data_IF_230411198454
#
_entry.id   IF_230411198454
#
_cell.length_a   1.000
_cell.length_b   1.000
_cell.length_c   1.000
_cell.angle_alpha   90.00
_cell.angle_beta   90.00
_cell.angle_gamma   90.00
#
_symmetry.space_group_name_H-M   'P 1'
#
loop_
_entity.id
_entity.type
_entity.pdbx_description
1 polymer ?
#
# COMPACT_ATOMS: atom_id res chain seq x y z
N UNK A 1 -16.57 -40.45 68.16
CA UNK A 1 -17.84 -39.93 67.50
C UNK A 1 -17.69 -39.58 66.24
N UNK A 2 -18.42 -40.50 65.57
CA UNK A 2 -19.01 -40.06 64.26
C UNK A 2 -17.98 -39.63 63.24
N UNK A 3 -17.90 -40.39 62.01
CA UNK A 3 -18.93 -41.22 60.86
C UNK A 3 -18.58 -41.20 59.71
N UNK A 4 -18.79 -42.66 58.70
CA UNK A 4 -18.70 -42.92 57.31
C UNK A 4 -19.24 -41.97 56.06
N UNK A 5 -18.57 -42.24 55.30
CA UNK A 5 -19.05 -41.98 53.87
C UNK A 5 -18.16 -41.09 52.93
N UNK A 6 -18.12 -40.40 51.85
CA UNK A 6 -18.12 -42.47 50.91
C UNK A 6 -17.54 -41.76 49.37
N UNK A 7 -16.59 -42.47 49.27
CA UNK A 7 -16.64 -42.28 46.96
C UNK A 7 -17.33 -42.11 46.49
N UNK A 8 -16.72 -40.69 45.85
CA UNK A 8 -16.98 -41.00 44.47
C UNK A 8 -16.12 -39.93 43.04
N UNK A 9 -15.41 -41.19 42.81
CA UNK A 9 -15.38 -40.80 40.95
C UNK A 9 -16.34 -41.75 40.50
N UNK A 10 -16.99 -41.17 39.09
CA UNK A 10 -16.11 -41.31 37.93
C UNK A 10 -15.84 -39.74 37.09
N UNK A 11 -14.97 -40.55 36.58
CA UNK A 11 -14.71 -39.96 35.04
C UNK A 11 -15.23 -39.02 34.32
N UNK A 12 -14.66 -37.99 33.60
CA UNK A 12 -14.18 -37.82 32.40
C UNK A 12 -13.71 -36.13 31.99
N UNK A 13 -12.83 -36.08 31.50
CA UNK A 13 -12.54 -34.69 30.26
C UNK A 13 -11.99 -33.45 30.36
N UNK A 14 -10.70 -33.38 30.08
CA UNK A 14 -10.09 -32.03 29.39
C UNK A 14 -9.55 -31.08 30.29
N UNK A 15 -8.16 -31.72 30.33
CA UNK A 15 -6.92 -31.01 30.05
C UNK A 15 -6.78 -29.59 29.67
N UNK A 16 -6.78 -29.25 30.62
CA UNK A 16 -6.48 -27.79 31.21
C UNK A 16 -5.13 -27.42 31.23
N UNK A 17 -4.35 -27.33 29.79
CA UNK A 17 -2.42 -27.04 29.86
C UNK A 17 -2.34 -25.08 30.59
N UNK A 18 -1.96 -25.72 31.51
CA UNK A 18 -1.50 -24.00 31.48
C UNK A 18 -0.34 -23.59 30.66
N UNK A 19 -0.96 -22.69 29.86
CA UNK A 19 -0.02 -21.78 29.16
C UNK A 19 0.89 -21.06 29.96
N UNK A 20 1.95 -21.38 30.72
CA UNK A 20 2.97 -20.53 31.12
C UNK A 20 3.45 -19.61 30.08
N UNK A 21 3.30 -18.65 30.04
CA UNK A 21 3.77 -17.30 29.46
C UNK A 21 4.88 -16.83 30.19
N UNK A 22 6.51 -17.64 29.35
CA UNK A 22 7.70 -17.08 29.90
C UNK A 22 7.54 -15.05 29.29
N UNK A 23 7.63 -14.16 30.72
CA UNK A 23 8.16 -13.11 30.58
C UNK A 23 9.41 -12.78 30.12
N UNK A 24 10.01 -12.60 28.94
CA UNK A 24 11.06 -12.26 28.28
C UNK A 24 10.79 -11.41 27.42
N UNK A 25 11.06 -10.58 26.75
CA UNK A 25 11.89 -9.75 26.18
C UNK A 25 11.55 -10.23 24.05
N UNK A 26 10.47 -9.20 23.49
CA UNK A 26 10.78 -8.84 22.32
C UNK A 26 10.51 -8.02 22.40
N UNK A 27 11.22 -6.41 22.25
CA UNK A 27 10.66 -5.66 21.14
C UNK A 27 10.74 -5.76 20.13
N UNK A 28 9.62 -5.85 19.10
CA UNK A 28 9.66 -5.85 17.71
C UNK A 28 11.06 -5.20 16.95
N UNK A 29 12.23 -5.92 17.00
CA UNK A 29 13.27 -5.85 16.20
C UNK A 29 12.55 -4.58 15.11
N UNK A 30 13.50 -3.49 15.66
CA UNK A 30 13.51 -2.36 14.12
C UNK A 30 13.06 -2.67 13.04
N UNK A 31 12.10 -1.87 12.42
CA UNK A 31 11.96 -2.77 10.91
C UNK A 31 13.47 -2.44 10.29
N UNK A 32 13.90 -3.56 9.99
CA UNK A 32 15.30 -4.05 9.05
C UNK A 32 14.94 -3.83 7.76
N UNK A 33 14.73 -2.61 7.22
CA UNK A 33 13.60 -2.75 5.69
C UNK A 33 13.13 -1.73 5.24
N UNK A 34 12.51 -1.90 4.40
CA UNK A 34 11.46 -0.61 3.51
C UNK A 34 10.50 -1.29 3.88
N UNK A 35 8.89 -0.59 4.39
CA UNK A 35 7.57 -0.79 4.29
C UNK A 35 7.07 0.11 4.08
N UNK A 36 6.43 -0.34 2.79
CA UNK A 36 5.13 0.43 1.85
C UNK A 36 4.07 0.62 3.03
N UNK A 37 3.54 1.71 3.97
CA UNK A 37 2.32 1.93 4.55
C UNK A 37 1.24 2.36 3.96
N UNK A 38 0.97 3.11 2.80
CA UNK A 38 0.06 3.16 2.31
C UNK A 38 0.06 3.79 1.14
N UNK A 39 -0.92 3.89 -0.06
CA UNK A 39 -0.63 4.48 -1.41
C UNK A 39 -2.03 4.98 -1.15
N UNK A 40 -2.39 6.47 -2.13
CA UNK A 40 -3.67 7.47 -1.64
C UNK A 40 -3.44 8.18 -3.15
N UNK A 41 -4.91 8.14 -3.52
CA UNK A 41 -5.03 9.34 -4.58
C UNK A 41 -4.85 10.67 -4.31
N UNK A 42 -4.65 11.40 -5.13
CA UNK A 42 -5.05 13.45 -4.90
C UNK A 42 -5.56 13.53 -6.21
N UNK A 43 -6.96 13.84 -6.65
CA UNK A 43 -7.22 14.58 -7.62
C UNK A 43 -7.08 15.98 -7.64
N UNK A 44 -7.29 16.77 -8.36
CA UNK A 44 -7.10 18.38 -8.32
C UNK A 44 -7.97 18.90 -7.44
N UNK A 45 -9.01 18.27 -7.88
CA UNK A 45 -10.78 18.67 -7.25
C UNK A 45 -10.84 18.23 -5.44
N UNK A 46 -9.46 17.64 -4.73
CA UNK A 46 -9.21 17.54 -4.00
C UNK A 46 -10.14 15.78 -3.47
N UNK A 47 -10.21 15.32 -4.46
CA UNK A 47 -11.14 13.83 -4.20
C UNK A 47 -9.79 13.40 -3.82
N UNK A 48 -10.09 12.01 -3.05
CA UNK A 48 -9.18 10.97 -2.54
C UNK A 48 -9.63 9.38 -2.99
N UNK A 49 -11.19 9.52 -3.18
CA UNK A 49 -11.39 7.90 -3.38
C UNK A 49 -11.28 7.78 -5.26
N UNK A 50 -11.46 8.94 -5.76
CA UNK A 50 -11.71 8.58 -7.42
C UNK A 50 -11.39 9.87 -8.41
N UNK A 51 -11.04 9.79 -9.02
CA UNK A 51 -10.92 10.84 -10.46
C UNK A 51 -11.57 10.97 -11.22
N UNK A 52 -11.98 12.05 -12.00
CA UNK A 52 -12.63 12.56 -13.04
C UNK A 52 -11.95 12.34 -14.07
N UNK A 53 -12.28 11.76 -15.23
CA UNK A 53 -11.81 11.78 -16.80
C UNK A 53 -11.41 12.99 -16.83
N UNK A 54 -10.43 13.23 -17.78
CA UNK A 54 -9.38 14.54 -18.23
C UNK A 54 -8.67 15.24 -17.28
N UNK A 55 -9.14 15.12 -15.80
CA UNK A 55 -8.57 15.66 -14.73
C UNK A 55 -7.38 15.69 -14.44
N UNK A 56 -6.66 16.13 -13.81
CA UNK A 56 -5.26 15.98 -13.34
C UNK A 56 -5.32 15.42 -12.12
N UNK A 57 -3.66 14.34 -11.68
CA UNK A 57 -3.94 13.92 -10.01
C UNK A 57 -2.87 12.98 -10.27
N UNK A 58 -2.90 12.86 -8.25
CA UNK A 58 -1.20 12.80 -7.63
C UNK A 58 -1.18 11.46 -7.08
N UNK A 59 -0.62 10.30 -7.58
CA UNK A 59 -0.92 9.03 -6.65
C UNK A 59 0.53 9.10 -5.94
N UNK A 60 0.24 8.91 -4.87
CA UNK A 60 0.94 8.92 -3.65
C UNK A 60 1.61 7.77 -3.07
N UNK A 61 2.76 7.34 -2.78
CA UNK A 61 3.26 5.88 -2.02
C UNK A 61 4.08 6.68 -0.95
N UNK A 62 3.26 5.85 0.32
CA UNK A 62 4.01 6.45 1.49
C UNK A 62 4.36 5.13 1.96
N UNK A 63 6.14 5.21 2.40
CA UNK A 63 6.89 4.42 2.90
C UNK A 63 7.87 4.60 3.68
N UNK A 64 8.77 4.14 4.40
CA UNK A 64 9.28 4.32 5.31
C UNK A 64 10.51 3.81 5.37
N UNK A 65 11.63 3.67 5.33
CA UNK A 65 12.60 3.98 5.43
C UNK A 65 13.41 3.37 6.62
N UNK A 66 14.72 2.53 6.62
CA UNK A 66 15.04 2.39 8.06
C UNK A 66 16.53 3.38 7.75
N UNK A 67 17.37 3.87 8.76
CA UNK A 67 18.17 4.97 8.78
C UNK A 67 19.15 4.45 8.07
N UNK A 68 19.28 3.13 7.99
CA UNK A 68 20.75 2.92 7.54
C UNK A 68 20.26 2.27 5.81
N UNK A 69 19.33 2.31 5.52
CA UNK A 69 18.79 1.99 3.88
C UNK A 69 18.99 3.16 3.29
N UNK A 70 18.71 2.93 1.65
CA UNK A 70 19.38 3.41 1.12
C UNK A 70 18.11 3.45 0.10
N UNK A 71 16.98 4.14 -0.83
CA UNK A 71 16.37 4.26 -1.95
C UNK A 71 16.79 3.83 -3.09
N UNK A 72 16.50 2.75 -3.49
CA UNK A 72 17.42 2.15 -5.12
C UNK A 72 16.12 2.75 -6.06
N UNK A 73 15.11 2.16 -5.88
CA UNK A 73 14.16 2.35 -7.43
C UNK A 73 12.88 2.12 -6.34
N UNK A 74 11.64 2.64 -7.12
CA UNK A 74 10.27 2.70 -7.25
C UNK A 74 9.70 2.23 -8.21
N UNK A 75 8.97 1.01 -7.93
CA UNK A 75 8.29 0.73 -9.05
C UNK A 75 7.01 0.87 -9.17
N UNK A 76 6.19 1.11 -10.26
CA UNK A 76 4.68 1.29 -10.18
C UNK A 76 4.48 0.23 -11.11
N UNK A 77 3.26 -0.77 -10.94
CA UNK A 77 2.75 -1.67 -11.68
C UNK A 77 1.20 -1.37 -12.08
N UNK A 78 0.22 -1.45 -12.81
CA UNK A 78 -0.91 -1.50 -12.85
C UNK A 78 -1.35 -2.64 -13.82
N UNK A 79 -2.62 -3.52 -12.79
CA UNK A 79 -3.01 -4.95 -13.19
C UNK A 79 -1.53 -5.68 -13.41
N UNK A 80 -0.81 -5.72 -12.53
CA UNK A 80 0.63 -6.64 -12.86
C UNK A 80 1.73 -6.03 -13.62
N UNK A 81 0.86 -5.28 -14.73
CA UNK A 81 2.20 -4.67 -15.66
C UNK A 81 2.56 -3.08 -15.28
N UNK A 82 4.26 -3.38 -15.55
CA UNK A 82 4.97 -1.94 -15.24
C UNK A 82 4.70 -0.90 -15.94
N UNK A 83 4.26 0.28 -15.75
CA UNK A 83 3.97 1.84 -16.26
C UNK A 83 4.72 2.64 -15.70
N UNK A 84 5.09 2.56 -14.45
CA UNK A 84 6.51 3.56 -14.06
C UNK A 84 7.73 3.37 -13.39
N UNK A 85 9.14 3.93 -13.56
CA UNK A 85 10.14 3.18 -12.68
C UNK A 85 10.58 4.78 -12.70
N UNK A 86 10.92 4.72 -11.35
CA UNK A 86 11.79 6.13 -10.93
C UNK A 86 13.09 4.92 -9.79
N UNK A 87 14.37 5.93 -10.26
CA UNK A 87 15.29 5.11 -9.95
C UNK A 87 16.68 6.23 -9.67
N UNK A 88 17.02 6.42 -8.73
CA UNK A 88 17.60 7.41 -7.62
C UNK A 88 19.05 7.79 -8.72
N UNK A 89 18.94 9.09 -9.07
CA UNK A 89 20.18 10.04 -9.95
C UNK A 89 19.80 9.55 -11.68
N UNK A 90 18.73 9.08 -12.29
CA UNK A 90 17.87 8.53 -13.24
C UNK A 90 16.41 9.82 -13.35
N UNK A 91 16.58 10.33 -14.84
CA UNK A 91 15.27 10.58 -15.14
C UNK A 91 14.05 9.55 -14.69
N UNK A 92 12.81 9.49 -14.09
CA UNK A 92 11.67 8.23 -14.32
C UNK A 92 11.28 8.28 -15.58
N UNK A 93 11.03 7.14 -15.61
CA UNK A 93 10.38 6.40 -17.47
C UNK A 93 9.11 6.32 -16.71
N UNK A 94 8.26 6.55 -18.23
CA UNK A 94 6.76 6.10 -18.22
C UNK A 94 6.75 5.08 -19.35
N UNK A 95 5.77 4.31 -19.14
CA UNK A 95 5.55 3.02 -20.08
C UNK A 95 4.10 2.64 -20.19
N UNK A 96 3.66 1.94 -21.77
CA UNK A 96 2.26 2.30 -21.88
C UNK A 96 1.02 3.49 -21.67
N UNK A 97 0.43 3.05 -20.80
CA UNK A 97 -0.95 4.40 -20.46
C UNK A 97 -0.18 5.12 -19.56
N UNK A 98 1.04 5.36 -19.30
CA UNK A 98 1.59 6.75 -18.64
C UNK A 98 2.15 7.30 -19.17
N UNK A 99 2.53 6.70 -20.54
CA UNK A 99 3.50 7.87 -21.86
C UNK A 99 2.79 8.85 -22.07
N UNK A 100 3.33 9.98 -21.91
CA UNK A 100 3.11 11.32 -22.02
C UNK A 100 1.73 11.75 -21.53
N UNK A 101 0.97 10.60 -20.61
CA UNK A 101 0.19 11.44 -19.74
C UNK A 101 0.60 11.72 -17.86
N UNK A 102 1.76 11.78 -17.74
CA UNK A 102 2.37 11.91 -16.46
C UNK A 102 3.33 13.08 -16.84
N UNK A 103 4.10 13.80 -15.42
CA UNK A 103 5.17 14.41 -15.33
C UNK A 103 6.39 13.84 -15.09
N UNK A 104 6.84 13.41 -16.16
CA UNK A 104 8.56 13.15 -15.87
C UNK A 104 9.39 14.10 -15.50
N UNK A 105 8.88 15.36 -15.03
CA UNK A 105 10.19 16.39 -14.93
C UNK A 105 9.80 16.20 -12.91
N UNK A 106 8.87 16.02 -12.12
CA UNK A 106 9.07 15.78 -11.16
C UNK A 106 10.15 14.22 -10.71
N UNK A 107 10.68 14.51 -9.91
CA UNK A 107 12.20 13.39 -9.87
C UNK A 107 11.92 13.13 -8.17
N UNK A 108 10.62 13.71 -7.50
CA UNK A 108 10.51 12.90 -6.57
C UNK A 108 9.48 11.32 -6.34
N UNK A 109 10.25 10.36 -5.68
CA UNK A 109 10.25 8.81 -5.40
C UNK A 109 8.79 8.35 -5.08
N UNK A 110 7.80 9.41 -4.11
CA UNK A 110 6.58 9.22 -3.62
C UNK A 110 5.94 9.42 -4.34
N UNK A 111 5.95 10.01 -4.98
CA UNK A 111 4.09 10.50 -6.11
C UNK A 111 4.71 10.33 -7.44
N UNK A 112 3.53 10.08 -8.23
CA UNK A 112 3.65 10.86 -9.48
C UNK A 112 2.32 11.10 -9.82
N UNK A 113 2.77 12.64 -11.09
CA UNK A 113 1.61 13.09 -10.87
C UNK A 113 0.94 13.30 -12.62
N UNK A 114 -0.20 12.80 -12.38
CA UNK A 114 -0.68 12.48 -13.74
C UNK A 114 -1.47 13.74 -14.21
N UNK A 115 -1.23 14.00 -15.43
CA UNK A 115 -2.05 15.83 -16.51
C UNK A 115 -3.05 14.98 -16.87
N UNK A 116 -3.65 14.04 -16.86
CA UNK A 116 -4.63 14.23 -17.82
C UNK A 116 -5.39 12.88 -17.40
N UNK A 117 -6.26 12.52 -16.41
CA UNK A 117 -6.81 11.10 -16.36
C UNK A 117 -7.63 10.33 -17.59
N UNK A 118 -7.62 9.27 -17.64
CA UNK A 118 -8.28 8.69 -18.31
C UNK A 118 -9.05 7.49 -18.28
N UNK A 119 -10.38 6.95 -19.01
CA UNK A 119 -10.99 5.60 -18.44
C UNK A 119 -10.16 4.26 -18.36
N UNK A 120 -9.20 4.58 -19.12
CA UNK A 120 -7.91 2.79 -19.12
C UNK A 120 -7.24 3.01 -18.16
N UNK A 121 -7.17 4.24 -17.56
CA UNK A 121 -6.03 4.18 -16.21
C UNK A 121 -7.05 3.48 -14.94
N UNK A 122 -7.93 2.99 -15.19
CA UNK A 122 -8.94 2.66 -13.77
C UNK A 122 -8.21 1.37 -13.41
N UNK A 123 -8.09 0.69 -12.62
CA UNK A 123 -7.67 -0.61 -11.94
C UNK A 123 -6.70 -0.59 -10.87
N UNK A 124 -6.26 -1.97 -10.36
CA UNK A 124 -5.28 -1.77 -9.32
C UNK A 124 -4.10 -1.77 -9.37
N UNK A 125 -3.74 -0.94 -8.81
CA UNK A 125 -2.16 -0.21 -9.12
C UNK A 125 -1.34 -0.63 -7.52
N UNK A 126 -0.14 -1.06 -7.97
CA UNK A 126 0.76 -1.77 -6.67
C UNK A 126 2.07 -0.63 -7.15
N UNK A 127 2.56 -0.04 -5.67
CA UNK A 127 3.55 0.67 -5.17
C UNK A 127 4.41 -0.39 -4.81
N UNK A 128 5.77 -0.58 -5.95
CA UNK A 128 6.84 -1.37 -5.11
C UNK A 128 8.07 -0.89 -4.92
N UNK A 129 8.79 -0.66 -3.65
CA UNK A 129 9.59 0.14 -3.06
C UNK A 129 10.75 -0.88 -2.87
N UNK A 130 12.06 -0.76 -3.42
CA UNK A 130 13.15 -1.35 -3.16
C UNK A 130 14.41 -0.76 -2.62
N UNK A 131 14.73 -1.15 -2.00
CA UNK A 131 16.17 -0.33 -1.57
C UNK A 131 17.17 -1.76 -1.17
N UNK A 132 18.92 -1.18 -1.03
CA UNK A 132 19.88 -2.24 -1.09
C UNK A 132 19.43 -3.77 -0.76
N UNK A 133 18.30 -4.07 0.72
CA UNK A 133 18.45 -5.06 1.71
C UNK A 133 17.02 -5.56 1.43
N UNK A 134 16.06 -4.71 1.03
CA UNK A 134 14.70 -4.95 1.38
C UNK A 134 13.82 -4.67 0.14
N UNK A 135 12.49 -5.61 0.17
CA UNK A 135 11.55 -4.92 -0.56
C UNK A 135 10.53 -4.69 -0.26
N UNK A 136 9.74 -3.86 -0.67
CA UNK A 136 7.82 -4.01 -0.11
C UNK A 136 6.86 -3.49 -0.87
N UNK A 137 5.90 -3.52 -0.85
CA UNK A 137 4.95 -3.02 -1.93
C UNK A 137 3.78 -2.72 -0.85
N UNK A 138 2.52 -2.04 -1.62
CA UNK A 138 1.21 -1.94 -1.38
C UNK A 138 0.48 -1.86 -2.45
N UNK A 139 -1.06 -2.51 -2.35
CA UNK A 139 -1.59 -1.95 -3.43
C UNK A 139 -2.66 -1.23 -3.07
N UNK A 140 -3.54 -0.58 -4.54
CA UNK A 140 -4.73 0.58 -4.41
C UNK A 140 -5.59 0.40 -6.03
N UNK A 141 -6.74 0.62 -5.64
CA UNK A 141 -7.33 0.67 -6.78
C UNK A 141 -7.90 2.04 -7.01
N UNK A 142 -7.96 2.25 -8.02
CA UNK A 142 -7.89 3.56 -8.66
C UNK A 142 -9.35 3.41 -9.79
N UNK A 143 -10.09 4.23 -9.18
CA UNK A 143 -11.53 4.55 -9.53
C UNK A 143 -11.53 5.76 -10.85
N UNK A 144 -11.88 5.44 -11.89
CA UNK A 144 -11.63 7.15 -12.65
C UNK A 144 -13.48 7.30 -13.41
N UNK A 145 -14.00 8.35 -13.46
CA UNK A 145 -15.46 8.61 -13.70
C UNK A 145 -15.79 9.76 -14.54
N UNK A 146 -16.77 9.45 -15.40
CA UNK A 146 -16.93 10.63 -16.67
C UNK A 146 -18.14 11.24 -15.53
N UNK A 147 -17.80 12.65 -15.30
CA UNK A 147 -18.72 13.41 -14.81
C UNK A 147 -19.72 13.78 -15.70
N UNK A 148 -20.71 13.87 -15.79
CA UNK A 148 -22.01 13.95 -16.48
C UNK A 148 -21.83 15.33 -16.76
N UNK A 149 -21.93 16.18 -17.81
CA UNK A 149 -22.08 17.75 -17.21
C UNK A 149 -23.02 17.92 -18.15
N UNK A 150 -24.40 17.83 -17.40
CA UNK A 150 -25.81 18.30 -18.01
C UNK A 150 -25.45 20.02 -18.90
N UNK A 151 -24.94 20.13 -19.68
CA UNK A 151 -25.06 21.45 -20.47
C UNK A 151 -26.43 22.01 -20.48
N UNK A 152 -27.09 22.46 -19.06
CA UNK A 152 -28.62 22.56 -18.88
C UNK A 152 -28.37 24.19 -19.56
N UNK A 153 -28.75 24.43 -21.20
CA UNK A 153 -28.56 25.29 -21.85
C UNK A 153 -30.27 25.95 -21.44
N UNK A 154 -30.01 27.23 -21.12
CA UNK A 154 -31.32 28.25 -20.38
C UNK A 154 -31.68 29.43 -21.87
#
# INVERSE_FOLDING_TARGET
MNGLNGSLFPDSALTTLQVIFPLFGSCPAGVLGVVVTEVRLLSDSNKAQYVLQGEGATLLCFFVLSPREELRRVLWFKDGAEVYVWRRGRRPLARNLFDKRVDLNNRSPSFISILSAHMSMQGNYTCKVETDSATSQNDFFLTVIVGEFSCLTF
#
